data_IF_168370752278
#
_entry.id   IF_168370752278
#
_cell.length_a   1.000
_cell.length_b   1.000
_cell.length_c   1.000
_cell.angle_alpha   90.00
_cell.angle_beta   90.00
_cell.angle_gamma   90.00
#
_symmetry.space_group_name_H-M   'P 1'
#
loop_
_entity.id
_entity.type
_entity.pdbx_description
1 polymer ?
#
# COMPACT_ATOMS: atom_id res chain seq x y z
N UNK A 1 -2.35 -16.91 -3.56
CA UNK A 1 -1.40 -15.47 -3.92
C UNK A 1 -2.05 -14.65 -4.52
N UNK A 2 -2.10 -14.65 -5.88
CA UNK A 2 -2.39 -13.75 -6.80
C UNK A 2 -3.23 -13.06 -5.64
N UNK A 3 -4.41 -13.40 -5.36
CA UNK A 3 -5.54 -12.87 -4.63
C UNK A 3 -4.95 -12.13 -3.37
N UNK A 4 -4.09 -12.05 -2.72
CA UNK A 4 -3.51 -11.28 -1.93
C UNK A 4 -2.78 -10.27 -1.86
N UNK A 5 -1.75 -10.23 -3.02
CA UNK A 5 -1.36 -9.09 -3.89
C UNK A 5 -2.44 -8.37 -4.66
N UNK A 6 -3.07 -8.32 -4.89
CA UNK A 6 -4.79 -8.02 -5.84
C UNK A 6 -5.29 -7.23 -5.01
N UNK A 7 -5.63 -7.32 -3.43
CA UNK A 7 -6.03 -7.12 -2.29
C UNK A 7 -5.07 -5.91 -1.75
N UNK A 8 -3.75 -5.82 -1.67
CA UNK A 8 -3.45 -4.76 -1.43
C UNK A 8 -3.65 -3.58 -2.36
N UNK A 9 -3.33 -3.74 -3.76
CA UNK A 9 -3.12 -3.42 -4.98
C UNK A 9 -4.56 -2.34 -4.91
N UNK A 10 -5.61 -3.46 -4.50
CA UNK A 10 -7.39 -2.85 -4.53
C UNK A 10 -7.92 -1.42 -3.00
N UNK A 11 -6.38 -2.17 -1.81
CA UNK A 11 -6.60 -1.44 -1.21
C UNK A 11 -6.01 0.18 -1.08
N UNK A 12 -4.84 0.34 -1.97
CA UNK A 12 -4.29 1.23 -2.04
C UNK A 12 -4.82 1.80 -3.04
N UNK A 13 -5.64 1.29 -4.05
CA UNK A 13 -6.45 2.42 -4.74
C UNK A 13 -7.49 2.89 -3.94
N UNK A 14 -8.12 2.36 -3.09
CA UNK A 14 -9.09 3.03 -2.14
C UNK A 14 -8.36 3.84 -1.42
N UNK A 15 -7.46 3.89 -0.85
CA UNK A 15 -7.18 4.80 0.02
C UNK A 15 -6.56 6.36 -0.63
N UNK A 16 -5.90 6.11 -2.18
CA UNK A 16 -5.63 7.32 -2.80
C UNK A 16 -7.16 7.70 -3.28
N UNK A 17 -7.81 7.11 -3.78
CA UNK A 17 -9.01 7.64 -3.58
C UNK A 17 -9.85 8.29 -2.42
N UNK A 18 -9.32 8.19 -1.43
CA UNK A 18 -10.28 8.86 -0.30
C UNK A 18 -9.55 9.99 0.21
N UNK A 19 -7.68 9.90 0.09
CA UNK A 19 -7.11 10.86 -0.28
C UNK A 19 -7.29 11.99 -0.58
N UNK A 20 -7.88 11.84 -2.07
CA UNK A 20 -8.35 12.83 -3.35
C UNK A 20 -9.89 13.58 -2.71
N UNK A 21 -10.65 12.33 -2.14
CA UNK A 21 -12.02 13.03 -1.40
C UNK A 21 -11.37 13.71 -0.50
N UNK A 22 -10.60 13.56 0.52
CA UNK A 22 -10.35 14.26 1.86
C UNK A 22 -9.95 16.04 1.11
N UNK A 23 -8.48 15.68 0.22
CA UNK A 23 -8.22 17.26 -0.51
C UNK A 23 -9.43 18.18 -1.16
N UNK A 24 -10.13 17.68 -1.56
CA UNK A 24 -11.64 18.22 -2.12
C UNK A 24 -12.12 18.70 -0.96
N UNK A 25 -12.34 18.49 -0.16
CA UNK A 25 -13.59 18.68 1.54
C UNK A 25 -12.65 20.21 1.72
N UNK A 26 -11.06 19.91 1.61
CA UNK A 26 -10.05 20.78 2.49
C UNK A 26 -9.88 22.35 1.29
N UNK A 27 -9.86 21.74 0.10
CA UNK A 27 -10.16 22.67 -1.02
C UNK A 27 -11.44 23.83 -0.71
N UNK A 28 -12.19 22.93 -0.72
CA UNK A 28 -14.27 23.63 -0.79
C UNK A 28 -14.19 24.58 0.85
N UNK A 29 -13.23 24.08 1.92
CA UNK A 29 -13.28 24.84 3.37
C UNK A 29 -12.51 26.48 3.19
N UNK A 30 -11.71 26.17 2.03
CA UNK A 30 -10.54 26.96 1.70
C UNK A 30 -11.17 28.47 1.75
N UNK A 31 -12.54 28.82 0.97
CA UNK A 31 -13.52 29.82 0.73
C UNK A 31 -13.80 30.75 1.71
N UNK A 32 -14.36 29.23 3.16
CA UNK A 32 -14.97 29.93 3.82
C UNK A 32 -13.73 30.35 5.69
N UNK A 33 -12.54 29.94 4.97
CA UNK A 33 -11.45 30.60 5.85
C UNK A 33 -10.53 31.71 5.14
N UNK A 34 -10.86 32.64 3.99
CA UNK A 34 -10.61 33.33 3.46
C UNK A 34 -10.54 34.56 4.64
N UNK A 35 -9.35 35.18 4.70
CA UNK A 35 -9.37 36.46 5.84
C UNK A 35 -8.32 36.11 7.30
N UNK A 36 -9.11 36.52 8.52
CA UNK A 36 -7.71 36.09 9.72
C UNK A 36 -6.90 35.25 9.78
N UNK A 37 -7.81 33.80 9.45
CA UNK A 37 -7.10 32.84 9.63
C UNK A 37 -6.67 32.00 8.89
N UNK A 38 -6.52 32.66 7.83
CA UNK A 38 -5.40 32.11 6.46
C UNK A 38 -3.96 31.38 6.84
N UNK A 39 -3.57 31.89 7.95
CA UNK A 39 -2.17 31.11 8.22
C UNK A 39 -2.31 29.81 8.90
N UNK A 40 -2.90 29.70 10.00
CA UNK A 40 -4.03 28.39 9.90
C UNK A 40 -4.66 27.16 9.04
N UNK A 41 -4.72 27.47 7.90
CA UNK A 41 -5.36 27.14 7.37
C UNK A 41 -4.20 26.33 6.04
N UNK A 42 -3.15 27.39 6.21
CA UNK A 42 -1.78 27.27 5.35
C UNK A 42 -1.27 26.03 5.82
N UNK A 43 -1.22 26.47 7.86
CA UNK A 43 -0.26 25.40 8.05
C UNK A 43 -1.16 23.75 8.24
N UNK A 44 -2.50 24.44 8.36
CA UNK A 44 -3.51 22.90 8.28
C UNK A 44 -2.69 22.10 7.20
N UNK A 45 -3.42 22.89 5.85
CA UNK A 45 -2.78 22.07 4.24
C UNK A 45 -1.17 21.68 4.24
N UNK A 46 -0.30 22.19 4.84
CA UNK A 46 0.71 21.53 4.96
C UNK A 46 0.98 20.52 5.82
N UNK A 47 0.00 20.21 6.74
CA UNK A 47 0.19 19.06 7.37
C UNK A 47 -0.75 18.05 6.88
N UNK A 48 -1.41 18.42 6.44
CA UNK A 48 -1.90 17.48 5.67
C UNK A 48 -1.63 16.54 4.39
N UNK A 49 -1.04 17.47 3.41
CA UNK A 49 -0.20 17.15 2.74
C UNK A 49 0.91 16.12 3.09
N UNK A 50 1.42 16.84 4.05
CA UNK A 50 2.52 15.34 5.02
C UNK A 50 1.97 14.19 4.97
N UNK A 51 1.08 14.39 6.10
CA UNK A 51 0.16 13.09 6.32
C UNK A 51 -0.48 12.34 5.04
N UNK A 52 -1.07 12.78 3.99
CA UNK A 52 -1.60 12.43 2.47
C UNK A 52 0.11 11.18 2.17
N UNK A 53 0.99 12.30 2.00
CA UNK A 53 1.91 11.70 1.54
C UNK A 53 2.26 10.39 2.70
N UNK A 54 2.45 10.30 3.65
CA UNK A 54 3.07 9.56 4.66
C UNK A 54 2.46 8.21 4.61
N UNK A 55 1.20 8.44 4.47
CA UNK A 55 0.48 7.36 4.29
C UNK A 55 0.43 6.66 2.83
N UNK A 56 0.48 7.30 2.09
CA UNK A 56 0.79 6.64 0.61
C UNK A 56 2.30 5.62 0.62
N UNK A 57 3.21 6.35 0.98
CA UNK A 57 4.28 5.96 1.35
C UNK A 57 4.12 4.45 2.15
N UNK A 58 3.89 4.83 3.23
CA UNK A 58 3.10 3.33 3.76
C UNK A 58 2.84 2.39 3.56
N UNK A 59 1.57 2.80 2.43
CA UNK A 59 0.60 1.39 1.97
C UNK A 59 1.48 0.60 0.43
N UNK A 60 2.41 1.67 -0.11
CA UNK A 60 2.99 1.29 -1.28
C UNK A 60 4.34 0.35 -0.70
N UNK A 61 4.66 0.97 0.20
CA UNK A 61 5.81 -0.16 0.98
C UNK A 61 5.19 -1.81 1.91
N UNK A 62 3.95 -1.41 2.28
CA UNK A 62 3.43 -2.60 2.88
C UNK A 62 2.91 -3.69 1.96
N UNK A 63 2.34 -2.70 0.41
CA UNK A 63 2.02 -3.56 -1.32
C UNK A 63 3.25 -4.19 -1.52
N UNK A 64 5.03 -3.64 -1.69
CA UNK A 64 6.01 -4.22 -1.87
C UNK A 64 6.65 -5.15 -1.08
N UNK A 65 6.21 -5.01 0.29
CA UNK A 65 6.98 -5.90 1.61
C UNK A 65 5.28 -7.70 1.35
N UNK A 66 4.29 -7.45 1.25
CA UNK A 66 3.78 -8.19 0.23
C UNK A 66 4.30 -9.21 -0.66
N UNK A 67 4.48 -8.21 -1.99
CA UNK A 67 4.63 -8.96 -3.21
C UNK A 67 6.11 -9.75 -3.01
N UNK A 68 7.10 -9.26 -2.28
CA UNK A 68 8.72 -9.74 -2.09
C UNK A 68 8.25 -11.09 -0.56
N UNK A 69 7.16 -10.98 -0.20
CA UNK A 69 6.71 -12.66 0.76
C UNK A 69 6.13 -13.01 -0.34
N UNK A 70 5.55 -12.92 -0.63
CA UNK A 70 4.57 -14.02 -2.02
C UNK A 70 5.50 -14.79 -2.76
N UNK A 71 6.63 -14.07 -3.56
CA UNK A 71 7.76 -14.73 -4.53
C UNK A 71 8.42 -15.01 -3.24
N UNK A 72 8.81 -15.48 -2.64
CA UNK A 72 9.60 -15.84 -1.29
C UNK A 72 8.98 -17.03 -0.69
N UNK A 73 7.62 -16.95 -0.84
CA UNK A 73 7.00 -18.70 -0.60
C UNK A 73 6.72 -18.89 -2.14
N UNK A 74 6.83 -18.63 -3.15
CA UNK A 74 6.48 -19.20 -4.48
C UNK A 74 7.85 -20.47 -4.71
N UNK A 75 8.87 -19.44 -4.12
CA UNK A 75 9.99 -20.01 -4.51
C UNK A 75 10.44 -21.61 -3.27
N UNK A 76 10.03 -20.54 -2.40
CA UNK A 76 10.18 -22.21 -0.86
C UNK A 76 9.59 -23.05 -1.54
N UNK A 77 8.23 -23.17 -1.98
CA UNK A 77 7.38 -24.12 -2.54
C UNK A 77 8.07 -24.44 -3.75
N UNK A 78 8.55 -24.25 -4.83
CA UNK A 78 8.89 -24.75 -5.50
C UNK A 78 10.67 -25.40 -5.31
N UNK A 79 11.25 -24.89 -4.57
CA UNK A 79 12.32 -25.71 -3.81
C UNK A 79 11.77 -26.77 -3.14
N UNK A 80 10.87 -27.01 -2.35
CA UNK A 80 10.76 -28.30 -1.76
C UNK A 80 9.85 -29.28 -2.84
N UNK A 81 9.44 -28.78 -3.41
CA UNK A 81 8.62 -29.67 -4.59
C UNK A 81 9.66 -30.43 -5.56
N UNK A 82 11.22 -29.89 -5.67
CA UNK A 82 12.03 -30.03 -6.15
C UNK A 82 12.77 -31.46 -5.48
N UNK A 83 13.18 -30.44 -4.20
CA UNK A 83 13.63 -31.51 -2.92
C UNK A 83 12.63 -33.12 -2.74
N UNK A 84 11.60 -32.60 -2.92
CA UNK A 84 10.52 -34.16 -2.71
C UNK A 84 10.51 -34.79 -4.51
N UNK A 85 10.74 -34.02 -4.99
CA UNK A 85 10.85 -35.20 -6.75
C UNK A 85 12.31 -36.18 -6.06
N UNK A 86 12.88 -36.01 -5.91
CA UNK A 86 14.43 -35.93 -5.66
C UNK A 86 14.79 -37.44 -4.49
N UNK A 87 14.06 -37.04 -3.23
CA UNK A 87 13.70 -37.97 -2.72
C UNK A 87 12.81 -38.67 -3.00
N UNK A 88 11.69 -38.60 -3.93
CA UNK A 88 10.66 -40.02 -3.92
C UNK A 88 11.25 -40.34 -5.22
N UNK A 89 12.14 -40.16 -6.00
CA UNK A 89 12.97 -40.95 -7.00
C UNK A 89 14.06 -41.57 -5.91
N UNK A 90 14.61 -41.42 -5.49
CA UNK A 90 15.69 -42.35 -4.65
C UNK A 90 15.40 -43.29 -3.61
N UNK A 91 13.83 -42.93 -3.53
CA UNK A 91 13.19 -44.38 -2.60
C UNK A 91 12.54 -45.21 -3.34
N UNK A 92 12.69 -45.38 -5.20
CA UNK A 92 12.55 -46.67 -6.03
C UNK A 92 13.44 -48.05 -6.27
N UNK A 93 14.82 -47.78 -5.65
CA UNK A 93 15.09 -48.34 -5.91
C UNK A 93 15.63 -49.58 -4.56
#
# INVERSE_FOLDING_TARGET
MVTTAGQVDNTNSEVQSELSRLRGVVDGLRGAWSGQAQASFDELMQRWDTNAKDLSDALTSIGENIRANARAFENVETSNAQSLNHVGGGLVL
#
